data_IF_491173495150
#
_entry.id   IF_491173495150
#
_cell.length_a   1.000
_cell.length_b   1.000
_cell.length_c   1.000
_cell.angle_alpha   90.00
_cell.angle_beta   90.00
_cell.angle_gamma   90.00
#
_symmetry.space_group_name_H-M   'P 1'
#
loop_
_entity.id
_entity.type
_entity.pdbx_description
1 polymer ?
#
# COMPACT_ATOMS: atom_id res chain seq x y z
N UNK A 1 -5.68 15.31 31.22
CA UNK A 1 -5.89 14.74 31.04
C UNK A 1 -5.80 14.59 30.03
N UNK A 2 -5.25 14.75 29.85
CA UNK A 2 -6.09 14.39 28.83
C UNK A 2 -6.13 14.74 28.17
N UNK A 3 -6.14 14.74 28.19
CA UNK A 3 -5.94 15.47 27.53
C UNK A 3 -6.36 14.77 26.90
N UNK A 4 -6.41 15.19 26.65
CA UNK A 4 -6.39 15.01 25.43
C UNK A 4 -6.16 14.83 24.83
N UNK A 5 -6.06 14.41 24.51
CA UNK A 5 -6.05 14.20 23.86
C UNK A 5 -6.63 13.58 23.41
N UNK A 6 -6.35 14.13 23.52
CA UNK A 6 -6.36 13.53 22.43
C UNK A 6 -7.04 13.93 21.75
N UNK A 7 -6.61 13.95 20.93
CA UNK A 7 -7.16 14.15 20.15
C UNK A 7 -8.00 13.85 19.47
N UNK A 8 -8.95 13.43 19.93
CA UNK A 8 -9.79 13.21 19.56
C UNK A 8 -10.38 13.95 18.53
N UNK A 9 -10.48 15.12 19.15
CA UNK A 9 -10.76 16.24 17.67
C UNK A 9 -10.14 15.65 16.16
N UNK A 10 -8.80 15.70 15.87
CA UNK A 10 -8.26 15.00 15.07
C UNK A 10 -9.09 14.48 14.04
N UNK A 11 -10.01 13.45 14.66
CA UNK A 11 -10.50 12.18 14.69
C UNK A 11 -11.78 12.41 13.70
N UNK A 12 -11.97 13.96 13.89
CA UNK A 12 -13.41 14.02 13.43
C UNK A 12 -13.61 14.68 12.55
N UNK A 13 -12.18 15.29 12.06
CA UNK A 13 -11.98 15.79 10.76
C UNK A 13 -11.73 14.40 10.26
N UNK A 14 -11.09 13.55 10.45
CA UNK A 14 -10.89 12.20 9.73
C UNK A 14 -11.93 11.66 8.98
N UNK A 15 -13.19 11.95 9.72
CA UNK A 15 -14.66 10.92 9.20
C UNK A 15 -14.77 10.59 7.77
N UNK A 16 -14.03 11.56 7.24
CA UNK A 16 -14.51 11.62 5.74
C UNK A 16 -13.61 10.85 4.96
N UNK A 17 -12.09 10.58 5.14
CA UNK A 17 -11.22 9.67 4.90
C UNK A 17 -10.53 8.93 5.74
N UNK A 18 -9.86 7.87 5.79
CA UNK A 18 -9.28 6.95 7.01
C UNK A 18 -7.77 6.85 6.55
N UNK A 19 -6.94 7.04 7.61
CA UNK A 19 -5.67 6.16 6.52
C UNK A 19 -4.54 5.62 7.71
N UNK A 20 -4.33 4.52 6.86
CA UNK A 20 -3.49 3.69 7.73
C UNK A 20 -1.89 3.85 7.48
N UNK A 21 -1.09 3.69 8.06
CA UNK A 21 0.40 3.39 7.79
C UNK A 21 1.14 2.70 8.27
N UNK A 22 1.74 1.67 7.62
CA UNK A 22 2.59 0.88 8.14
C UNK A 22 4.25 0.69 7.65
N UNK A 23 5.16 0.54 8.58
CA UNK A 23 6.50 0.47 8.19
C UNK A 23 7.17 -0.40 8.57
N UNK A 24 7.68 -1.42 7.83
CA UNK A 24 8.11 -3.02 7.79
C UNK A 24 9.60 -2.92 7.52
N UNK A 25 10.20 -3.41 7.78
CA UNK A 25 11.72 -3.96 7.21
C UNK A 25 11.23 -4.31 6.17
N UNK A 26 12.27 -4.24 5.33
CA UNK A 26 12.01 -4.38 4.09
C UNK A 26 12.70 -5.55 2.94
N UNK A 27 11.78 -6.45 4.25
CA UNK A 27 12.09 -8.33 3.67
C UNK A 27 10.88 -8.75 3.14
N UNK A 28 11.21 -9.97 2.39
CA UNK A 28 9.89 -10.63 1.96
C UNK A 28 8.72 -11.00 3.00
N UNK A 29 9.71 -11.54 4.24
CA UNK A 29 9.20 -12.18 5.14
C UNK A 29 7.88 -11.13 6.14
N UNK A 30 8.29 -9.98 5.30
CA UNK A 30 7.10 -8.70 6.35
C UNK A 30 6.01 -8.15 5.41
N UNK A 31 5.94 -8.58 4.06
CA UNK A 31 4.74 -8.44 3.25
C UNK A 31 3.75 -9.04 3.54
N UNK A 32 3.76 -10.21 4.64
CA UNK A 32 2.15 -10.64 4.91
C UNK A 32 1.60 -9.56 5.64
N UNK A 33 2.80 -8.66 6.49
CA UNK A 33 1.35 -7.43 7.32
C UNK A 33 0.98 -6.36 6.47
N UNK A 34 1.75 -6.21 5.19
CA UNK A 34 0.89 -5.09 4.29
C UNK A 34 -0.22 -5.89 3.92
N UNK A 35 -0.38 -6.99 3.88
CA UNK A 35 -1.27 -7.82 2.60
C UNK A 35 -2.70 -7.68 3.74
N UNK A 36 -2.33 -7.95 5.56
CA UNK A 36 -3.21 -8.07 5.92
C UNK A 36 -3.62 -6.29 6.36
N UNK A 37 -2.79 -5.39 6.20
CA UNK A 37 -3.44 -4.04 6.83
C UNK A 37 -4.32 -3.90 5.27
N UNK A 38 -4.13 -4.23 4.50
CA UNK A 38 -4.98 -3.69 3.33
C UNK A 38 -6.06 -4.38 3.26
N UNK A 39 -5.80 -5.89 3.84
CA UNK A 39 -7.61 -6.54 4.29
C UNK A 39 -7.81 -5.88 5.01
N UNK A 40 -7.66 -5.12 5.98
CA UNK A 40 -8.26 -4.68 7.17
C UNK A 40 -9.12 -3.63 6.30
N UNK A 41 -8.23 -2.60 5.41
CA UNK A 41 -8.85 -1.19 4.97
C UNK A 41 -9.80 -1.79 4.20
N UNK A 42 -9.90 -3.08 3.64
CA UNK A 42 -11.05 -2.85 2.55
C UNK A 42 -12.17 -3.74 3.14
N UNK A 43 -11.88 -4.41 4.10
CA UNK A 43 -13.64 -4.15 4.82
C UNK A 43 -14.22 -3.00 4.62
N UNK A 44 -13.96 -2.27 4.46
CA UNK A 44 -14.52 -0.44 4.90
C UNK A 44 -14.65 -0.21 3.60
N UNK A 45 -14.81 -1.02 2.25
CA UNK A 45 -14.76 -0.67 1.08
C UNK A 45 -16.17 -1.68 0.91
N UNK A 46 -16.97 -1.24 -0.68
CA UNK A 46 -17.32 -2.13 -1.48
C UNK A 46 -16.61 -3.01 -2.13
N UNK A 47 -15.41 -3.06 -1.90
CA UNK A 47 -15.12 -3.87 -3.21
C UNK A 47 -15.14 -5.59 -2.96
N UNK A 48 -15.18 -6.19 -4.05
CA UNK A 48 -15.48 -7.64 -3.97
C UNK A 48 -14.35 -8.22 -3.53
N UNK A 49 -14.32 -9.63 -3.01
CA UNK A 49 -13.07 -10.69 -2.89
C UNK A 49 -12.23 -10.63 -3.83
N UNK A 50 -13.10 -10.53 -4.94
CA UNK A 50 -11.48 -10.64 -6.19
C UNK A 50 -11.01 -9.46 -6.31
N UNK A 51 -11.69 -8.59 -6.10
CA UNK A 51 -10.87 -7.49 -6.23
C UNK A 51 -10.03 -7.11 -5.00
N UNK A 52 -10.41 -7.36 -3.97
CA UNK A 52 -9.23 -7.23 -2.67
C UNK A 52 -8.51 -8.27 -3.49
N UNK A 53 -8.63 -9.26 -3.55
CA UNK A 53 -7.56 -10.11 -4.18
C UNK A 53 -6.57 -9.50 -5.15
N UNK A 54 -7.21 -9.06 -5.77
CA UNK A 54 -6.22 -8.31 -6.97
C UNK A 54 -5.61 -7.24 -6.34
N UNK A 55 -5.65 -6.49 -5.63
CA UNK A 55 -4.86 -5.76 -4.59
C UNK A 55 -3.99 -6.21 -4.19
N UNK A 56 -4.42 -7.39 -3.05
CA UNK A 56 -3.10 -7.76 -2.48
C UNK A 56 -2.24 -8.21 -3.59
N UNK A 57 -2.30 -8.98 -4.71
CA UNK A 57 -1.38 -8.87 -5.67
C UNK A 57 -0.48 -7.87 -6.07
N UNK A 58 -1.10 -6.71 -6.41
CA UNK A 58 -0.79 -5.25 -6.65
C UNK A 58 0.62 -5.11 -5.78
N UNK A 59 -0.11 -4.94 -4.16
CA UNK A 59 0.97 -4.03 -3.43
C UNK A 59 1.96 -5.35 -3.23
N UNK A 60 2.02 -6.56 -3.67
CA UNK A 60 2.81 -7.67 -3.13
C UNK A 60 3.69 -7.56 -4.41
N UNK A 61 3.60 -7.49 -5.63
CA UNK A 61 4.54 -7.05 -6.56
C UNK A 61 5.24 -5.82 -6.37
N UNK A 62 4.12 -4.58 -6.28
CA UNK A 62 5.25 -2.87 -6.19
C UNK A 62 5.97 -3.37 -4.74
N UNK A 63 5.54 -4.22 -3.66
CA UNK A 63 6.60 -4.56 -2.66
C UNK A 63 7.88 -5.16 -2.81
N UNK A 64 7.86 -5.81 -3.68
CA UNK A 64 9.33 -7.12 -4.28
C UNK A 64 9.97 -6.36 -4.97
N UNK A 65 9.57 -5.08 -5.35
CA UNK A 65 10.22 -3.82 -6.04
C UNK A 65 11.87 -2.98 -5.19
N UNK A 66 11.28 -3.22 -3.65
CA UNK A 66 12.06 -2.98 -2.55
C UNK A 66 12.87 -3.86 -2.24
N UNK A 67 12.57 -4.71 -1.84
CA UNK A 67 13.01 -6.12 -1.50
C UNK A 67 14.24 -6.74 -2.59
N UNK A 68 15.53 -6.81 -1.37
CA UNK A 68 16.48 -7.56 -2.33
C UNK A 68 16.55 -8.76 -1.58
N UNK A 69 16.08 -9.81 -2.49
CA UNK A 69 16.60 -11.64 -2.08
C UNK A 69 17.75 -11.99 -2.31
N UNK A 70 18.51 -11.16 -2.60
CA UNK A 70 19.92 -11.38 -2.60
C UNK A 70 20.92 -11.48 -1.42
N UNK A 71 19.69 -11.06 -0.21
CA UNK A 71 20.71 -11.05 1.18
C UNK A 71 21.42 -10.27 1.30
N UNK A 72 21.89 -8.98 0.58
CA UNK A 72 22.37 -7.81 1.37
C UNK A 72 21.46 -6.96 1.54
N UNK A 73 20.63 -6.99 2.20
CA UNK A 73 19.65 -5.88 2.52
C UNK A 73 20.36 -5.36 3.51
N UNK A 74 20.59 -4.14 3.77
CA UNK A 74 20.97 -3.67 5.11
C UNK A 74 20.03 -3.89 6.40
N UNK A 75 20.22 -4.01 7.69
CA UNK A 75 18.89 -4.27 8.20
C UNK A 75 18.41 -3.40 8.63
N UNK A 76 18.54 -1.85 8.45
CA UNK A 76 17.92 -0.74 8.64
C UNK A 76 16.82 -0.44 7.31
N UNK A 77 17.17 -1.38 6.20
CA UNK A 77 16.58 -0.98 5.35
C UNK A 77 14.72 -0.92 5.77
N UNK A 78 13.84 0.02 5.80
CA UNK A 78 12.50 0.14 5.96
C UNK A 78 11.57 0.22 4.46
N UNK A 79 10.34 -0.17 4.60
CA UNK A 79 9.68 -0.17 3.46
C UNK A 79 8.09 0.11 4.60
N UNK A 80 7.89 1.43 3.86
CA UNK A 80 6.85 2.12 3.98
C UNK A 80 4.89 2.15 3.00
N UNK A 81 4.26 1.42 3.58
CA UNK A 81 3.24 1.47 3.18
C UNK A 81 2.36 3.00 3.90
N UNK A 82 1.33 3.33 2.56
CA UNK A 82 0.05 3.96 3.71
C UNK A 82 -0.84 3.83 2.50
N UNK A 83 -1.90 3.75 3.36
CA UNK A 83 -3.35 3.73 2.71
C UNK A 83 -3.88 4.89 3.18
N UNK A 84 -4.94 5.35 1.91
CA UNK A 84 -5.65 6.25 2.22
C UNK A 84 -7.18 6.05 1.49
N UNK A 85 -7.92 5.62 1.95
CA UNK A 85 -9.61 5.08 1.92
C UNK A 85 -9.89 6.80 2.12
N UNK A 86 -10.41 7.10 0.61
CA UNK A 86 -11.61 7.87 0.46
C UNK A 86 -12.82 7.60 0.33
N UNK A 87 -13.85 8.82 -0.23
CA UNK A 87 -15.29 8.30 -0.77
C UNK A 87 -15.02 8.03 -2.02
N UNK A 88 -14.11 7.87 -3.15
CA UNK A 88 -14.84 7.12 -4.52
C UNK A 88 -13.64 6.57 -4.40
N UNK A 89 -11.87 6.13 -3.82
CA UNK A 89 -11.04 6.08 -4.27
C UNK A 89 -10.16 5.79 -3.21
N UNK A 90 -9.74 4.50 -3.39
CA UNK A 90 -8.59 3.79 -2.15
C UNK A 90 -7.19 4.12 -2.96
N UNK A 91 -6.04 4.72 -2.44
CA UNK A 91 -4.95 5.42 -2.58
C UNK A 91 -3.95 4.40 -1.99
N UNK A 92 -2.89 3.59 -2.78
CA UNK A 92 -1.66 2.72 -1.81
C UNK A 92 -0.70 3.42 -2.51
N UNK A 93 0.27 3.70 -1.14
CA UNK A 93 1.59 4.61 -1.70
C UNK A 93 2.61 3.86 -1.08
N UNK A 94 4.05 3.43 -1.44
CA UNK A 94 4.71 2.01 -1.47
C UNK A 94 6.24 3.18 -1.59
N UNK A 95 6.74 3.49 -0.62
CA UNK A 95 7.92 3.75 -0.79
C UNK A 95 9.45 3.00 0.43
N UNK A 96 10.56 3.53 -0.25
CA UNK A 96 11.14 2.33 0.83
C UNK A 96 12.21 3.08 1.06
N UNK A 97 13.46 3.19 2.31
CA UNK A 97 14.60 3.63 2.38
C UNK A 97 15.52 3.95 1.38
N UNK A 98 15.47 2.52 0.38
CA UNK A 98 16.25 2.76 -0.44
C UNK A 98 16.23 2.87 -1.91
N UNK A 99 14.63 2.96 -1.73
CA UNK A 99 14.57 3.18 -3.23
C UNK A 99 14.21 1.34 -3.68
N UNK A 100 13.27 1.94 -5.08
CA UNK A 100 13.44 0.47 -5.78
C UNK A 100 14.92 -0.22 -6.07
N UNK A 101 14.91 -1.68 -6.25
CA UNK A 101 16.17 -2.24 -6.91
C UNK A 101 15.64 -2.62 -8.19
N UNK A 102 16.44 -2.65 -9.24
CA UNK A 102 16.31 -2.41 -10.70
C UNK A 102 16.21 -4.06 -10.84
N UNK A 103 15.39 -4.71 -11.27
CA UNK A 103 15.93 -6.01 -11.72
C UNK A 103 15.27 -6.01 -13.27
N UNK A 104 15.46 -7.25 -13.68
CA UNK A 104 15.20 -7.64 -15.20
C UNK A 104 13.99 -8.01 -15.33
N UNK A 105 12.87 -8.08 -13.87
CA UNK A 105 11.52 -8.57 -13.94
C UNK A 105 10.47 -7.67 -13.65
N UNK A 106 11.29 -6.16 -13.44
CA UNK A 106 10.40 -4.63 -13.52
C UNK A 106 9.10 -4.82 -13.87
N UNK A 107 9.48 -4.76 -15.38
CA UNK A 107 8.44 -4.63 -16.70
C UNK A 107 7.75 -5.55 -16.17
N UNK A 108 7.77 -6.66 -16.25
CA UNK A 108 6.69 -7.86 -16.23
C UNK A 108 6.01 -7.31 -14.60
N UNK A 109 6.46 -7.18 -13.37
CA UNK A 109 5.77 -6.77 -12.33
C UNK A 109 5.17 -5.81 -12.23
N UNK A 110 5.74 -4.59 -13.47
CA UNK A 110 4.51 -3.11 -13.60
C UNK A 110 3.40 -3.85 -14.31
N UNK A 111 3.72 -4.33 -15.13
CA UNK A 111 2.62 -5.04 -15.67
C UNK A 111 1.32 -6.03 -15.38
N UNK A 112 1.70 -6.49 -14.16
CA UNK A 112 0.72 -7.00 -13.18
C UNK A 112 0.12 -6.30 -12.44
N UNK A 113 0.84 -5.38 -11.88
CA UNK A 113 0.16 -4.12 -11.24
C UNK A 113 -0.37 -3.15 -11.86
N UNK A 114 -0.46 -2.63 -13.06
CA UNK A 114 -1.57 -1.80 -14.00
C UNK A 114 -2.47 -2.68 -14.70
N UNK A 115 -2.09 -4.43 -14.55
CA UNK A 115 -3.69 -4.78 -14.76
C UNK A 115 -4.92 -5.02 -13.15
N UNK A 116 -4.03 -4.89 -12.23
CA UNK A 116 -5.22 -5.21 -11.04
C UNK A 116 -5.31 -3.69 -10.68
N UNK A 117 -4.70 -2.74 -10.93
CA UNK A 117 -5.09 -1.37 -10.55
C UNK A 117 -6.07 -0.86 -11.52
N UNK A 118 -6.48 0.50 -10.85
CA UNK A 118 -7.01 1.74 -11.81
C UNK A 118 -6.18 2.51 -12.71
N UNK A 119 -5.06 2.59 -11.45
CA UNK A 119 -4.43 3.77 -12.22
C UNK A 119 -2.73 3.29 -11.15
N UNK A 120 -1.40 3.47 -11.42
CA UNK A 120 -0.51 3.43 -10.98
C UNK A 120 0.57 4.31 -12.08
N UNK A 121 1.69 5.14 -10.68
CA UNK A 121 2.41 5.73 -10.88
C UNK A 121 3.34 5.24 -10.03
N UNK A 122 4.66 5.12 -11.14
CA UNK A 122 6.00 4.55 -10.35
C UNK A 122 7.01 5.96 -10.84
N UNK A 123 7.25 6.89 -10.18
CA UNK A 123 8.09 7.73 -9.83
C UNK A 123 8.87 8.24 -8.73
N UNK A 124 9.59 8.68 -8.50
CA UNK A 124 10.55 9.38 -7.27
C UNK A 124 10.54 8.22 -6.44
N UNK A 125 11.14 6.99 -6.96
CA UNK A 125 11.25 6.12 -5.85
C UNK A 125 10.20 6.10 -4.83
N UNK A 126 8.96 6.21 -5.69
CA UNK A 126 7.50 5.83 -5.38
C UNK A 126 6.45 5.12 -5.79
N UNK A 127 6.25 3.94 -5.70
CA UNK A 127 5.02 3.79 -6.25
C UNK A 127 3.51 4.05 -5.67
N UNK A 128 2.70 4.32 -6.51
CA UNK A 128 1.18 4.82 -6.13
C UNK A 128 0.22 4.09 -6.88
N UNK A 129 -0.68 3.63 -6.20
CA UNK A 129 -1.52 2.30 -6.76
C UNK A 129 -3.14 3.04 -6.62
N UNK A 130 -4.07 3.35 -7.44
CA UNK A 130 -5.22 3.56 -7.05
C UNK A 130 -6.28 2.50 -7.31
N UNK A 131 -7.05 2.48 -6.68
CA UNK A 131 -8.57 1.93 -6.88
C UNK A 131 -9.31 2.55 -6.62
N UNK A 132 -10.23 2.94 -7.48
CA UNK A 132 -11.56 3.35 -7.58
C UNK A 132 -12.74 2.24 -7.16
N UNK A 133 -13.39 2.96 -5.91
CA UNK A 133 -14.47 2.51 -5.20
C UNK A 133 -15.96 2.56 -6.03
N UNK A 134 -16.11 1.71 -6.82
CA UNK A 134 -17.58 2.03 -7.69
C UNK A 134 -18.70 1.46 -6.88
N UNK A 135 -19.73 2.48 -6.43
CA UNK A 135 -20.27 2.25 -5.42
C UNK A 135 -21.53 2.07 -6.55
N UNK A 136 -21.34 2.18 -7.50
CA UNK A 136 -23.17 2.37 -8.42
C UNK A 136 -23.36 1.19 -8.73
N UNK A 137 -22.91 -0.08 -8.85
CA UNK A 137 -23.61 -0.99 -8.68
C UNK A 137 -24.40 -0.82 -9.37
#
# INVERSE_FOLDING_TARGET
MFPGRVPDVEASKAADSRDVSLTVPARADYLVLARLALSAVCRLTPLSPEEVADLKLAITEAANDFVDEGGDIDDESRLNFSFHLGDDRLLMDLDGTTGPVASSEQELSRAIIEATVDEADFSGGRTRLTKYLNETG
#
